data_IF_959000167761
#
_entry.id   IF_959000167761
#
_cell.length_a   1.000
_cell.length_b   1.000
_cell.length_c   1.000
_cell.angle_alpha   90.00
_cell.angle_beta   90.00
_cell.angle_gamma   90.00
#
_symmetry.space_group_name_H-M   'P 1'
#
loop_
_entity.id
_entity.type
_entity.pdbx_description
1 polymer ?
#
# COMPACT_ATOMS: atom_id res chain seq x y z
N UNK A 1 -38.99 5.05 -40.69
CA UNK A 1 -38.70 3.94 -40.14
C UNK A 1 -36.77 4.06 -39.89
N UNK A 2 -35.79 4.45 -41.29
CA UNK A 2 -34.73 4.62 -40.93
C UNK A 2 -34.23 5.62 -39.67
N UNK A 3 -35.26 6.78 -40.04
CA UNK A 3 -34.48 8.14 -38.65
C UNK A 3 -35.17 7.76 -37.34
N UNK A 4 -35.87 6.80 -37.02
CA UNK A 4 -36.48 6.20 -35.56
C UNK A 4 -35.61 5.46 -34.85
N UNK A 5 -34.77 4.36 -35.88
CA UNK A 5 -33.80 3.47 -35.26
C UNK A 5 -32.09 4.30 -35.10
N UNK A 6 -32.19 5.53 -35.59
CA UNK A 6 -31.06 6.17 -35.26
C UNK A 6 -30.45 7.38 -33.84
N UNK A 7 -32.65 7.19 -33.38
CA UNK A 7 -33.11 8.09 -32.42
C UNK A 7 -32.26 6.77 -31.44
N UNK A 8 -33.19 5.98 -31.66
CA UNK A 8 -33.10 4.59 -30.48
C UNK A 8 -31.22 4.42 -30.18
N UNK A 9 -30.28 4.66 -31.37
CA UNK A 9 -29.08 4.09 -31.19
C UNK A 9 -28.37 4.85 -30.21
N UNK A 10 -28.85 6.47 -30.92
CA UNK A 10 -28.02 7.32 -29.91
C UNK A 10 -28.66 7.47 -28.58
N UNK A 11 -29.70 7.31 -27.88
CA UNK A 11 -30.11 7.33 -26.53
C UNK A 11 -29.64 6.27 -25.78
N UNK A 12 -29.20 5.14 -26.38
CA UNK A 12 -28.64 3.85 -25.58
C UNK A 12 -27.28 4.05 -25.89
N UNK A 13 -26.12 5.19 -26.10
CA UNK A 13 -24.81 5.48 -26.12
C UNK A 13 -24.44 5.99 -24.87
N UNK A 14 -25.45 6.38 -24.50
CA UNK A 14 -25.50 7.25 -22.81
C UNK A 14 -25.58 6.66 -21.87
N UNK A 15 -26.18 5.42 -21.72
CA UNK A 15 -26.13 4.33 -20.66
C UNK A 15 -24.61 3.51 -20.38
N UNK A 16 -23.74 4.41 -20.54
CA UNK A 16 -22.28 3.60 -19.76
C UNK A 16 -22.19 3.64 -19.01
N UNK A 17 -22.93 2.56 -18.41
CA UNK A 17 -22.44 2.20 -16.80
C UNK A 17 -20.92 1.57 -16.55
N UNK A 18 -19.98 2.95 -16.04
CA UNK A 18 -19.13 2.40 -15.74
C UNK A 18 -18.96 2.25 -13.98
N UNK A 19 -18.72 0.78 -13.81
CA UNK A 19 -18.36 1.06 -13.00
C UNK A 19 -17.02 0.53 -12.21
N UNK A 20 -16.89 1.64 -11.26
CA UNK A 20 -14.80 2.13 -10.62
C UNK A 20 -14.85 0.66 -10.22
N UNK A 21 -13.83 -0.09 -10.70
CA UNK A 21 -13.10 -1.35 -9.83
C UNK A 21 -12.54 -0.39 -8.90
N UNK A 22 -12.85 -1.57 -7.41
CA UNK A 22 -13.49 -0.48 -6.21
C UNK A 22 -12.06 -0.05 -6.02
N UNK A 23 -12.21 0.72 -4.90
CA UNK A 23 -11.19 1.41 -3.74
C UNK A 23 -11.40 0.87 -2.96
N UNK A 24 -10.87 -0.10 -1.99
CA UNK A 24 -10.85 -1.10 -1.07
C UNK A 24 -11.11 -0.37 0.31
N UNK A 25 -12.63 -0.46 0.60
CA UNK A 25 -13.07 -0.36 2.10
C UNK A 25 -12.10 -1.33 3.25
N UNK A 26 -11.40 -0.41 3.98
CA UNK A 26 -10.71 -0.83 5.26
C UNK A 26 -11.67 -0.24 6.27
N UNK A 27 -12.26 -1.55 7.09
CA UNK A 27 -12.17 -1.21 8.32
C UNK A 27 -11.87 -0.30 9.26
N UNK A 28 -12.45 0.41 10.42
CA UNK A 28 -11.87 0.93 11.52
C UNK A 28 -11.72 -0.20 12.70
N UNK A 29 -10.78 -0.40 13.80
CA UNK A 29 -10.86 -1.26 15.08
C UNK A 29 -11.17 -2.58 14.64
N UNK A 30 -9.97 -3.06 13.13
CA UNK A 30 -9.39 -4.41 12.79
C UNK A 30 -8.37 -4.56 13.72
N UNK A 31 -7.56 -5.56 14.03
CA UNK A 31 -6.48 -5.99 14.16
C UNK A 31 -5.97 -7.09 12.76
N UNK A 32 -5.08 -7.32 12.52
CA UNK A 32 -4.06 -7.91 11.24
C UNK A 32 -2.97 -8.15 11.58
N UNK A 33 -3.37 -9.45 11.76
CA UNK A 33 -2.06 -10.64 12.17
C UNK A 33 -1.49 -11.17 10.63
N UNK A 34 -0.24 -11.12 10.91
CA UNK A 34 0.87 -11.09 9.91
C UNK A 34 1.65 -12.75 11.00
N UNK A 35 1.61 -13.57 10.04
CA UNK A 35 2.93 -14.50 9.95
C UNK A 35 3.62 -14.25 9.37
N UNK A 36 5.07 -14.23 9.95
CA UNK A 36 5.99 -13.82 9.01
C UNK A 36 7.15 -14.93 8.86
N UNK A 37 7.79 -14.87 7.74
CA UNK A 37 9.08 -15.91 7.56
C UNK A 37 10.45 -14.69 7.72
N UNK A 38 11.66 -15.31 8.33
CA UNK A 38 12.60 -13.92 7.81
C UNK A 38 13.49 -15.10 6.99
N UNK A 39 12.79 -15.46 5.64
CA UNK A 39 13.78 -16.18 4.66
C UNK A 39 13.26 -15.21 3.21
N UNK A 40 14.42 -15.71 2.07
CA UNK A 40 13.89 -15.36 0.82
C UNK A 40 13.20 -16.43 0.46
N UNK A 41 11.93 -16.38 0.09
CA UNK A 41 10.95 -17.53 -0.22
C UNK A 41 10.70 -16.74 -2.25
N UNK A 42 11.82 -17.94 -2.98
CA UNK A 42 11.29 -18.19 -3.76
C UNK A 42 9.96 -17.95 -4.79
N UNK A 43 9.51 -17.03 -5.02
CA UNK A 43 8.26 -17.34 -5.38
C UNK A 43 8.06 -16.97 -6.97
N UNK A 44 7.04 -18.20 -7.94
CA UNK A 44 7.18 -18.17 -9.35
C UNK A 44 6.22 -16.82 -9.83
N UNK A 45 6.93 -16.33 -10.87
CA UNK A 45 6.02 -14.96 -11.47
C UNK A 45 4.61 -15.41 -12.09
N UNK A 46 4.36 -16.92 -11.93
CA UNK A 46 2.73 -17.50 -12.48
C UNK A 46 2.44 -18.24 -11.25
N UNK A 47 0.42 -18.29 -10.97
CA UNK A 47 0.53 -19.23 -10.02
C UNK A 47 0.05 -20.29 -10.50
N UNK A 48 -0.37 -21.64 -10.36
CA UNK A 48 -0.77 -21.24 -8.57
C UNK A 48 0.50 -21.16 -7.56
N UNK A 49 -0.09 -20.33 -6.42
CA UNK A 49 0.61 -20.59 -5.77
C UNK A 49 0.83 -21.34 -4.05
N UNK A 50 1.16 -22.17 -3.86
CA UNK A 50 1.13 -23.21 -2.56
C UNK A 50 2.07 -22.64 -1.49
N UNK A 51 1.67 -22.32 -0.48
CA UNK A 51 2.11 -21.87 0.84
C UNK A 51 2.10 -22.91 1.89
N UNK A 52 0.86 -23.90 1.63
CA UNK A 52 0.70 -24.53 2.75
C UNK A 52 2.08 -25.29 2.91
N UNK A 53 2.84 -25.60 2.73
CA UNK A 53 4.43 -26.20 3.65
C UNK A 53 5.50 -25.25 4.15
N UNK A 54 5.23 -23.41 4.50
CA UNK A 54 6.00 -22.34 4.87
C UNK A 54 4.82 -22.93 6.12
N UNK A 55 6.19 -22.78 6.85
CA UNK A 55 5.94 -22.79 8.87
C UNK A 55 6.43 -21.02 9.26
N UNK A 56 5.61 -20.24 9.69
CA UNK A 56 5.94 -19.09 10.24
C UNK A 56 7.01 -19.39 11.50
N UNK A 57 7.82 -18.18 11.71
CA UNK A 57 8.69 -17.93 12.42
C UNK A 57 8.62 -17.55 13.16
N UNK A 58 8.05 -16.43 13.25
CA UNK A 58 7.27 -15.30 13.87
C UNK A 58 6.36 -14.62 13.66
N UNK A 59 5.19 -13.92 14.78
CA UNK A 59 3.83 -13.20 14.23
C UNK A 59 4.23 -11.57 14.24
N UNK A 60 3.62 -10.69 13.96
CA UNK A 60 3.56 -9.38 13.88
C UNK A 60 1.87 -9.14 13.77
N UNK A 61 1.71 -8.11 14.58
CA UNK A 61 0.29 -7.27 14.81
C UNK A 61 0.37 -5.90 13.97
N UNK A 62 -0.48 -5.45 13.65
CA UNK A 62 -0.83 -4.29 13.03
C UNK A 62 -2.36 -4.07 13.68
N UNK A 63 -2.75 -2.57 14.49
CA UNK A 63 -3.87 -2.46 14.97
C UNK A 63 -4.31 -1.34 13.57
N UNK A 64 -5.74 -1.69 12.89
CA UNK A 64 -5.74 -0.32 12.28
C UNK A 64 -7.36 0.35 12.85
N UNK A 65 -6.74 1.60 13.21
CA UNK A 65 -7.77 2.84 13.77
C UNK A 65 -8.11 3.95 12.78
N UNK A 66 -9.38 4.40 13.35
CA UNK A 66 -9.43 5.84 12.41
C UNK A 66 -8.40 6.99 13.21
N UNK A 67 -8.01 7.85 12.29
CA UNK A 67 -6.93 9.23 13.03
C UNK A 67 -7.49 9.64 13.74
N UNK A 68 -8.79 9.65 14.37
CA UNK A 68 -9.70 10.12 15.54
C UNK A 68 -9.35 9.75 17.09
N UNK A 69 -8.42 8.36 17.10
CA UNK A 69 -7.98 7.90 18.21
C UNK A 69 -6.27 7.86 18.44
N UNK A 70 -5.83 9.01 17.66
CA UNK A 70 -4.27 9.39 17.75
C UNK A 70 -4.98 10.54 18.56
N UNK A 71 -3.42 10.36 19.41
CA UNK A 71 -3.08 12.17 19.77
C UNK A 71 -2.12 13.31 19.04
N UNK A 72 -1.63 12.53 17.38
CA UNK A 72 -1.09 13.02 16.91
C UNK A 72 -1.88 13.34 15.74
N UNK A 73 -2.70 13.53 15.65
CA UNK A 73 -3.83 13.57 14.31
C UNK A 73 -3.62 14.98 14.10
N UNK A 74 -3.15 15.90 14.57
CA UNK A 74 -3.00 17.25 14.12
C UNK A 74 -1.93 16.91 13.71
N UNK A 75 -0.54 16.44 13.65
CA UNK A 75 0.57 16.98 12.95
C UNK A 75 0.18 16.24 11.42
N UNK A 76 -0.95 15.18 11.05
CA UNK A 76 -1.07 14.66 10.05
C UNK A 76 -2.77 14.52 9.81
N UNK A 77 -3.13 15.89 9.11
CA UNK A 77 -4.58 16.40 8.89
C UNK A 77 -5.19 15.68 7.71
N UNK A 78 -4.65 15.10 6.88
CA UNK A 78 -4.85 14.85 5.47
C UNK A 78 -5.20 13.02 5.78
N UNK A 79 -4.77 12.80 6.73
CA UNK A 79 -4.68 10.67 7.09
C UNK A 79 -6.40 10.84 7.37
N UNK A 80 -6.64 9.46 7.68
CA UNK A 80 -8.29 9.01 7.74
C UNK A 80 -8.16 7.80 8.64
N UNK A 81 -6.63 7.04 8.83
CA UNK A 81 -6.27 5.86 9.26
C UNK A 81 -4.89 6.00 9.75
N UNK A 82 -4.84 5.73 11.12
CA UNK A 82 -3.82 4.94 11.53
C UNK A 82 -3.55 3.97 12.52
N UNK A 83 -2.39 3.04 11.33
CA UNK A 83 -1.94 1.84 11.75
C UNK A 83 -0.92 2.34 12.98
N UNK A 84 -1.09 1.10 13.64
CA UNK A 84 -0.82 0.93 15.58
C UNK A 84 0.25 -0.40 15.09
N UNK A 85 1.49 -0.39 15.59
CA UNK A 85 2.17 -1.42 15.68
C UNK A 85 3.18 -1.23 17.16
N UNK A 86 4.04 -1.96 17.29
CA UNK A 86 5.01 -2.09 18.09
C UNK A 86 6.03 -1.02 17.43
N UNK A 87 5.97 -0.82 16.73
CA UNK A 87 6.77 0.70 15.55
C UNK A 87 6.86 1.61 15.44
N UNK A 88 5.33 2.16 16.55
CA UNK A 88 4.85 3.36 16.36
C UNK A 88 3.72 3.27 15.65
N UNK A 89 3.25 4.45 15.06
CA UNK A 89 2.08 5.05 14.45
C UNK A 89 2.29 5.27 13.27
N UNK A 90 1.56 4.79 12.23
CA UNK A 90 1.41 4.92 10.52
C UNK A 90 0.61 5.92 9.81
N UNK A 91 0.75 6.79 9.38
CA UNK A 91 -0.49 7.67 9.20
C UNK A 91 -1.04 7.42 7.98
N UNK A 92 -2.36 7.01 7.29
CA UNK A 92 -2.72 6.72 6.03
C UNK A 92 -3.95 7.33 5.50
N UNK A 93 -3.89 7.30 4.33
CA UNK A 93 -5.14 7.75 3.73
C UNK A 93 -6.01 6.87 2.32
N UNK A 94 -6.51 6.20 2.44
CA UNK A 94 -7.71 5.14 1.25
C UNK A 94 -8.67 6.34 0.39
N UNK A 95 -8.14 6.57 -0.94
CA UNK A 95 -8.83 7.26 -1.55
C UNK A 95 -9.00 6.51 -2.94
N UNK A 96 -9.94 7.08 -3.61
CA UNK A 96 -10.68 7.09 -4.98
C UNK A 96 -9.71 6.09 -5.98
N UNK A 97 -8.14 6.76 -5.65
CA UNK A 97 -7.01 6.73 -6.72
C UNK A 97 -5.64 6.22 -6.41
N UNK A 98 -5.91 5.57 -4.78
CA UNK A 98 -4.66 4.76 -4.22
C UNK A 98 -4.93 4.71 -2.76
N UNK A 99 -3.90 4.10 -2.09
CA UNK A 99 -3.97 4.31 -0.81
C UNK A 99 -2.66 5.40 -0.74
N UNK A 100 -2.43 6.59 0.33
CA UNK A 100 -1.74 7.07 0.60
C UNK A 100 -0.45 7.47 1.73
N UNK A 101 0.27 7.58 1.86
CA UNK A 101 1.39 7.43 3.28
C UNK A 101 1.09 9.02 3.45
N UNK A 102 1.21 9.03 4.97
CA UNK A 102 1.33 11.34 5.51
C UNK A 102 2.44 11.10 6.14
N UNK A 103 3.62 9.75 6.59
CA UNK A 103 4.68 9.52 7.21
C UNK A 103 3.96 8.28 8.65
N UNK A 104 5.26 8.90 9.96
CA UNK A 104 4.83 7.90 10.67
C UNK A 104 5.66 8.52 12.08
N UNK A 105 5.31 8.41 12.76
CA UNK A 105 5.97 8.78 14.50
C UNK A 105 5.98 7.33 15.27
N UNK A 106 7.26 7.32 15.50
CA UNK A 106 7.40 6.31 16.48
C UNK A 106 8.55 7.02 17.77
N UNK A 107 9.24 6.18 18.81
CA UNK A 107 10.35 6.44 19.33
C UNK A 107 11.55 7.21 18.97
N UNK A 108 11.89 7.01 17.79
CA UNK A 108 12.87 7.12 17.41
C UNK A 108 12.97 8.20 16.07
N UNK A 109 11.88 7.81 15.42
CA UNK A 109 11.86 7.75 13.89
C UNK A 109 10.37 9.56 14.11
N UNK A 110 10.42 10.20 12.98
CA UNK A 110 9.69 11.11 12.95
C UNK A 110 9.59 11.55 11.10
N UNK A 111 8.49 10.93 10.73
CA UNK A 111 8.24 11.78 9.31
C UNK A 111 7.03 12.46 9.12
N UNK A 112 7.10 13.80 8.53
CA UNK A 112 5.71 13.99 8.28
C UNK A 112 5.28 14.61 6.72
N UNK A 113 4.79 14.32 5.95
CA UNK A 113 5.08 14.64 4.64
C UNK A 113 3.53 15.49 4.36
N UNK A 114 4.37 16.33 3.75
CA UNK A 114 3.12 17.57 3.27
C UNK A 114 2.45 17.45 1.94
N UNK A 115 3.10 16.72 1.07
CA UNK A 115 2.35 15.97 -0.09
C UNK A 115 2.64 14.14 0.21
N UNK A 116 1.38 13.63 0.12
CA UNK A 116 1.53 12.01 0.33
C UNK A 116 2.13 11.02 -0.64
N UNK A 117 2.96 10.29 -0.15
CA UNK A 117 3.64 9.42 -0.86
C UNK A 117 2.39 8.42 -1.09
N UNK A 118 1.91 8.10 -2.11
CA UNK A 118 0.86 7.10 -3.04
C UNK A 118 1.76 5.76 -3.22
N UNK A 119 1.20 4.81 -2.39
CA UNK A 119 1.80 3.49 -2.41
C UNK A 119 1.09 2.66 -2.92
N UNK A 120 -0.06 2.65 -3.18
CA UNK A 120 -0.78 1.47 -3.53
C UNK A 120 -1.41 1.85 -4.70
N UNK A 121 -1.92 2.25 -6.21
CA UNK A 121 -2.60 2.40 -7.07
C UNK A 121 -3.91 2.13 -7.03
N UNK A 122 -4.78 2.92 -7.49
CA UNK A 122 -5.94 1.97 -7.48
C UNK A 122 -6.35 2.60 -8.88
N UNK A 123 -7.17 1.26 -10.10
CA UNK A 123 -8.09 -0.20 -9.20
C UNK A 123 -6.32 -0.82 -9.50
N UNK A 124 -5.65 -1.91 -8.94
CA UNK A 124 -4.60 -2.80 -9.22
C UNK A 124 -4.75 -3.80 -9.81
N UNK A 125 -4.21 -4.05 -11.09
CA UNK A 125 -4.32 -5.33 -11.88
C UNK A 125 -2.91 -5.74 -12.43
N UNK A 126 -3.11 -6.67 -12.69
CA UNK A 126 -2.08 -7.46 -13.80
C UNK A 126 -1.43 -6.67 -14.70
N UNK A 127 -1.76 -5.22 -15.21
CA UNK A 127 -1.23 -4.38 -15.88
C UNK A 127 -0.79 -3.19 -15.12
N UNK A 128 -0.81 -3.08 -13.84
CA UNK A 128 -0.38 -1.99 -13.40
C UNK A 128 0.80 -1.64 -13.09
N UNK A 129 1.62 -0.66 -13.32
CA UNK A 129 2.98 -0.07 -13.47
C UNK A 129 3.04 1.38 -12.97
N UNK A 130 3.40 1.64 -11.75
CA UNK A 130 2.99 2.54 -10.52
C UNK A 130 4.66 3.29 -10.04
N UNK A 131 4.80 4.21 -10.20
CA UNK A 131 6.12 5.08 -9.70
C UNK A 131 6.09 6.35 -9.22
N UNK A 132 6.01 6.23 -7.58
CA UNK A 132 5.90 7.56 -7.62
C UNK A 132 7.04 8.25 -6.13
N UNK A 133 6.97 9.40 -6.27
CA UNK A 133 8.37 10.13 -5.24
C UNK A 133 8.00 11.15 -4.38
N UNK A 134 8.76 11.21 -3.33
CA UNK A 134 8.93 12.58 -2.74
C UNK A 134 9.71 12.60 -2.34
N UNK A 135 10.25 14.66 -1.84
CA UNK A 135 10.70 14.72 -1.19
C UNK A 135 10.44 15.39 0.47
N UNK A 136 10.94 14.99 1.39
CA UNK A 136 10.27 15.16 2.93
C UNK A 136 12.02 14.96 3.38
N UNK A 137 11.78 15.67 5.00
CA UNK A 137 12.65 15.33 5.84
C UNK A 137 12.00 14.57 6.90
N UNK A 138 13.40 13.68 7.22
CA UNK A 138 12.96 12.74 8.40
C UNK A 138 13.96 13.05 9.68
N UNK A 139 13.43 12.95 10.70
CA UNK A 139 13.75 12.93 12.12
C UNK A 139 14.06 12.14 12.70
N UNK A 140 15.57 11.36 13.06
CA UNK A 140 15.93 9.78 13.61
C UNK A 140 16.31 10.73 14.70
N UNK A 141 15.61 10.64 15.79
CA UNK A 141 16.34 10.60 17.28
C UNK A 141 16.75 12.39 16.90
N UNK A 142 17.59 12.98 17.05
CA UNK A 142 17.79 14.68 17.13
C UNK A 142 18.02 14.70 16.04
N UNK A 143 18.43 14.38 15.14
CA UNK A 143 19.12 14.60 13.33
C UNK A 143 18.15 14.56 12.42
N UNK A 144 17.88 15.49 12.35
CA UNK A 144 17.52 15.82 10.89
C UNK A 144 17.99 16.13 9.71
N UNK A 145 17.47 14.68 8.41
CA UNK A 145 17.96 15.31 7.42
C UNK A 145 17.06 14.84 6.24
N UNK A 146 17.14 15.82 5.20
CA UNK A 146 16.30 15.40 3.86
C UNK A 146 16.55 14.20 3.16
N UNK A 147 15.39 13.52 2.59
CA UNK A 147 15.46 12.55 1.75
C UNK A 147 14.40 11.74 1.06
N UNK A 148 14.46 11.34 0.15
CA UNK A 148 13.79 10.96 -1.27
C UNK A 148 13.06 9.79 -0.70
N UNK A 149 11.80 9.83 -0.78
CA UNK A 149 10.98 8.18 -0.58
C UNK A 149 9.97 7.97 -2.06
N UNK A 150 10.66 6.70 -2.09
CA UNK A 150 10.40 6.07 -3.67
C UNK A 150 8.91 4.96 -3.59
N UNK A 151 8.08 5.03 -4.12
CA UNK A 151 7.02 3.37 -4.09
C UNK A 151 7.19 3.11 -5.37
N UNK A 152 7.88 2.12 -5.95
CA UNK A 152 7.21 1.08 -7.13
C UNK A 152 5.88 -0.13 -6.55
N UNK A 153 5.27 -0.06 -7.82
CA UNK A 153 4.75 -0.89 -7.79
C UNK A 153 4.05 -1.38 -9.59
N UNK A 154 4.45 -2.96 -9.58
CA UNK A 154 4.17 -3.72 -10.51
C UNK A 154 3.02 -4.56 -10.48
N UNK A 155 2.42 -4.92 -11.33
CA UNK A 155 1.30 -5.82 -10.70
C UNK A 155 2.57 -7.20 -11.99
N UNK A 156 2.47 -8.76 -11.82
CA UNK A 156 2.97 -9.62 -12.30
C UNK A 156 2.06 -10.52 -13.29
N UNK A 157 1.01 -10.91 -12.22
CA UNK A 157 0.31 -11.98 -13.02
C UNK A 157 -0.74 -12.18 -11.85
N UNK A 158 -1.90 -13.00 -12.10
CA UNK A 158 -2.98 -13.49 -11.17
C UNK A 158 -3.50 -15.11 -11.12
N UNK A 159 -3.69 -15.30 -10.01
CA UNK A 159 -3.99 -16.86 -9.77
C UNK A 159 -4.24 -17.07 -8.60
N UNK A 160 -4.80 -18.98 -8.35
CA UNK A 160 -5.20 -18.88 -7.21
C UNK A 160 -3.80 -19.22 -6.27
N UNK A 161 -3.97 -18.93 -4.79
CA UNK A 161 -2.87 -19.09 -3.69
C UNK A 161 -3.63 -19.76 -2.39
N UNK A 162 -2.71 -20.82 -2.21
CA UNK A 162 -3.00 -21.84 -0.69
C UNK A 162 -2.46 -21.50 0.56
N UNK A 163 -2.95 -20.71 1.30
CA UNK A 163 -2.25 -20.34 2.26
C UNK A 163 -1.69 -21.50 3.61
N UNK A 164 -0.85 -20.85 4.04
CA UNK A 164 0.07 -22.07 5.06
C UNK A 164 -1.57 -23.23 6.24
N UNK A 165 -2.43 -22.19 6.42
CA UNK A 165 -3.88 -22.97 6.90
C UNK A 165 -4.28 -23.56 5.93
N UNK A 166 -3.92 -23.82 4.66
CA UNK A 166 -4.53 -24.55 3.53
C UNK A 166 -5.52 -24.37 3.12
N UNK A 167 -6.21 -22.79 3.22
CA UNK A 167 -7.36 -22.51 2.39
C UNK A 167 -6.74 -21.62 1.64
N UNK A 168 -7.91 -21.90 0.18
CA UNK A 168 -7.59 -21.47 -0.94
C UNK A 168 -8.23 -20.17 -1.09
N UNK A 169 -7.83 -19.12 -2.23
CA UNK A 169 -8.07 -18.28 -2.49
C UNK A 169 -8.05 -17.67 -4.13
N UNK A 170 -8.68 -17.57 -4.61
CA UNK A 170 -8.76 -17.28 -5.89
C UNK A 170 -9.16 -15.45 -6.53
N UNK A 171 -8.39 -15.91 -7.38
CA UNK A 171 -8.18 -14.34 -7.94
C UNK A 171 -7.02 -13.40 -7.42
N UNK A 172 -6.45 -14.07 -6.68
CA UNK A 172 -4.84 -13.87 -6.15
C UNK A 172 -3.81 -12.60 -6.89
N UNK A 173 -3.45 -11.80 -6.67
CA UNK A 173 -2.50 -10.55 -7.55
C UNK A 173 -1.79 -10.93 -7.02
N UNK A 174 -0.44 -11.40 -7.90
CA UNK A 174 0.88 -10.71 -7.76
C UNK A 174 1.62 -9.73 -8.00
N UNK A 175 2.36 -9.12 -6.99
CA UNK A 175 2.57 -7.90 -7.02
C UNK A 175 3.91 -7.81 -6.47
N UNK A 176 4.70 -7.02 -7.81
CA UNK A 176 6.41 -6.44 -7.23
C UNK A 176 6.11 -5.29 -6.07
N UNK A 177 6.40 -5.35 -5.15
CA UNK A 177 6.14 -3.90 -4.34
C UNK A 177 7.63 -3.22 -4.24
N UNK A 178 8.31 -2.70 -4.03
CA UNK A 178 9.19 -2.09 -3.90
C UNK A 178 9.54 -0.19 -3.38
N UNK A 179 9.77 -0.13 -1.51
CA UNK A 179 9.77 1.19 -1.12
C UNK A 179 11.66 1.67 -1.40
N UNK A 180 11.86 2.64 -1.58
CA UNK A 180 13.02 2.91 -1.36
C UNK A 180 13.11 4.21 -0.62
N UNK A 181 13.94 4.62 0.50
CA UNK A 181 14.03 5.56 1.01
C UNK A 181 15.79 5.85 0.20
N UNK A 182 15.92 7.23 -0.10
CA UNK A 182 17.27 7.63 -0.42
C UNK A 182 17.44 9.06 0.36
N UNK A 183 18.72 8.87 1.59
CA UNK A 183 19.21 10.37 2.19
C UNK A 183 20.37 10.93 1.09
N UNK A 184 20.11 11.99 1.12
CA UNK A 184 21.69 12.76 0.16
C UNK A 184 22.86 12.16 0.14
N UNK A 185 23.73 12.78 -0.51
CA UNK A 185 25.11 12.15 -0.51
C UNK A 185 25.26 12.57 0.84
N UNK A 186 25.64 11.39 1.48
CA UNK A 186 26.30 11.84 3.10
C UNK A 186 27.89 11.91 2.71
N UNK A 187 28.03 12.99 3.18
CA UNK A 187 29.53 13.57 3.92
C UNK A 187 30.57 12.72 4.09
N UNK A 188 29.97 11.67 4.84
CA UNK A 188 30.78 10.16 5.41
C UNK A 188 30.42 9.24 5.14
N UNK A 189 30.79 8.94 3.49
CA UNK A 189 30.31 7.10 2.65
C UNK A 189 29.82 6.36 3.59
N UNK A 190 28.70 6.06 4.60
CA UNK A 190 28.32 4.74 4.34
C UNK A 190 26.72 4.49 4.55
N UNK A 191 26.21 3.72 3.14
CA UNK A 191 25.11 3.33 3.54
C UNK A 191 24.93 2.50 4.79
N UNK A 192 23.30 3.23 5.01
CA UNK A 192 22.62 1.92 5.81
C UNK A 192 22.61 1.10 5.65
N UNK A 193 22.75 -0.43 5.39
CA UNK A 193 22.66 -1.70 4.85
C UNK A 193 21.85 -2.06 5.67
N UNK A 194 19.98 -1.56 5.02
CA UNK A 194 19.13 -2.72 5.70
C UNK A 194 19.13 -4.35 5.58
#
# INVERSE_FOLDING_TARGET
MKKIILLSLLVFSYSSICQMITTPNIPYGITQDFDQIDDTVAVSNSGPWDFSNIQPTSSYQINVFSIDSSTNKSSYPNATHVLQSANGEFFMNIMPMGTFYHGKLSSTTTTNYSVPLKLIPYPLTVNTNHSHNISSTIVWNTLTMNFTDKSEIQGVSSGTVIMPDGKSYANALLVNSKRTQVTGPSLFGNYITV
#
